data_IF_210464804693
#
_entry.id   IF_210464804693
#
_cell.length_a   1.000
_cell.length_b   1.000
_cell.length_c   1.000
_cell.angle_alpha   90.00
_cell.angle_beta   90.00
_cell.angle_gamma   90.00
#
_symmetry.space_group_name_H-M   'P 1'
#
loop_
_entity.id
_entity.type
_entity.pdbx_description
1 polymer ?
#
# COMPACT_ATOMS: atom_id res chain seq x y z
N UNK A 1 -12.45 -10.99 -7.77
CA UNK A 1 -11.38 -11.12 -9.02
C UNK A 1 -10.71 -10.02 -8.77
N UNK A 2 -9.27 -10.36 -9.09
CA UNK A 2 -8.22 -9.61 -8.75
C UNK A 2 -7.39 -8.80 -10.10
N UNK A 3 -8.35 -8.43 -10.45
CA UNK A 3 -7.95 -7.15 -11.70
C UNK A 3 -7.02 -6.12 -10.96
N UNK A 4 -5.33 -6.23 -11.50
CA UNK A 4 -4.86 -5.12 -10.92
C UNK A 4 -4.90 -3.89 -12.11
N UNK A 5 -5.92 -2.80 -11.68
CA UNK A 5 -6.09 -2.36 -12.64
C UNK A 5 -4.84 -0.87 -13.12
N UNK A 6 -4.98 0.08 -13.33
CA UNK A 6 -3.78 1.19 -13.54
C UNK A 6 -2.81 0.91 -14.89
N UNK A 7 -2.61 1.74 -15.98
CA UNK A 7 -1.76 1.18 -16.83
C UNK A 7 -0.22 1.93 -16.44
N UNK A 8 -0.01 2.39 -15.32
CA UNK A 8 1.47 2.50 -14.48
C UNK A 8 0.96 2.15 -12.71
N UNK A 9 2.68 2.16 -12.76
CA UNK A 9 2.56 2.23 -11.47
C UNK A 9 1.79 2.98 -10.19
N UNK A 10 2.28 4.06 -10.72
CA UNK A 10 1.29 5.53 -9.98
C UNK A 10 -0.22 5.50 -10.34
N UNK A 11 -0.74 4.83 -11.56
CA UNK A 11 -1.93 4.84 -11.17
C UNK A 11 -2.49 3.70 -10.72
N UNK A 12 -1.82 2.98 -10.60
CA UNK A 12 -2.38 1.71 -9.93
C UNK A 12 -2.53 2.07 -8.35
N UNK A 13 -1.86 2.86 -7.83
CA UNK A 13 -1.40 3.34 -6.63
C UNK A 13 -2.83 4.06 -6.26
N UNK A 14 -3.25 4.96 -6.68
CA UNK A 14 -4.27 5.87 -6.92
C UNK A 14 -5.50 5.04 -6.93
N UNK A 15 -5.76 3.92 -7.94
CA UNK A 15 -7.34 3.19 -7.97
C UNK A 15 -6.85 2.70 -7.22
N UNK A 16 -6.38 1.90 -6.37
CA UNK A 16 -6.05 0.72 -5.15
C UNK A 16 -6.54 1.58 -3.96
N UNK A 17 -5.67 2.99 -3.58
CA UNK A 17 -6.03 3.90 -2.89
C UNK A 17 -8.06 4.21 -2.37
N UNK A 18 -8.20 4.65 -3.75
CA UNK A 18 -9.91 5.14 -3.89
C UNK A 18 -10.58 3.68 -3.38
N UNK A 19 -10.39 2.89 -4.77
CA UNK A 19 -11.48 1.36 -4.72
C UNK A 19 -11.25 0.56 -3.30
N UNK A 20 -9.94 0.69 -2.49
CA UNK A 20 -9.78 -0.18 -1.94
C UNK A 20 -9.45 0.06 -0.35
N UNK A 21 -8.15 0.31 -0.47
CA UNK A 21 -7.17 0.71 1.28
C UNK A 21 -8.22 1.92 1.89
N UNK A 22 -8.59 2.79 1.06
CA UNK A 22 -9.52 4.34 1.44
C UNK A 22 -11.38 4.19 1.56
N UNK A 23 -11.55 3.15 0.48
CA UNK A 23 -12.92 2.90 0.84
C UNK A 23 -13.85 2.35 1.92
N UNK A 24 -14.57 3.19 2.76
CA UNK A 24 -15.08 2.60 3.54
C UNK A 24 -15.91 1.34 3.40
N UNK A 25 -17.25 1.96 2.08
CA UNK A 25 -17.72 0.83 1.62
C UNK A 25 -17.53 -0.57 1.06
N UNK A 26 -15.97 -0.50 1.07
CA UNK A 26 -15.76 -1.71 0.56
C UNK A 26 -15.55 -3.14 1.29
N UNK A 27 -16.02 -4.29 1.11
CA UNK A 27 -16.74 -5.30 1.71
C UNK A 27 -15.10 -5.93 2.61
N UNK A 28 -14.14 -6.08 1.93
CA UNK A 28 -13.11 -6.40 2.66
C UNK A 28 -11.72 -4.99 2.87
N UNK A 29 -12.32 -3.90 1.97
CA UNK A 29 -11.01 -3.25 2.53
C UNK A 29 -12.01 -1.95 3.46
N UNK A 30 -12.84 -2.12 4.02
CA UNK A 30 -13.52 -1.28 4.52
C UNK A 30 -12.67 -0.96 6.85
N UNK A 31 -11.62 -2.21 7.20
CA UNK A 31 -10.96 -2.73 8.13
C UNK A 31 -9.85 -1.89 7.69
N UNK A 32 -9.32 -1.43 6.70
CA UNK A 32 -8.09 -0.97 6.29
C UNK A 32 -8.30 0.81 6.19
N UNK A 33 -9.65 1.09 5.57
CA UNK A 33 -10.20 2.43 4.88
C UNK A 33 -10.21 3.01 6.67
N UNK A 34 -10.57 2.49 7.69
CA UNK A 34 -11.13 2.50 9.13
C UNK A 34 -9.75 3.02 9.77
N UNK A 35 -8.63 1.95 9.54
CA UNK A 35 -7.61 1.88 10.39
C UNK A 35 -6.66 2.98 9.78
N UNK A 36 -6.17 3.48 8.55
CA UNK A 36 -5.90 4.80 7.97
C UNK A 36 -6.30 6.53 8.29
N UNK A 37 -7.60 5.83 8.46
CA UNK A 37 -8.50 7.45 9.49
C UNK A 37 -8.03 7.31 10.26
N UNK A 38 -7.63 6.72 11.78
CA UNK A 38 -7.52 6.71 12.60
C UNK A 38 -6.16 6.36 13.17
N UNK A 39 -5.41 6.05 12.48
CA UNK A 39 -3.74 6.14 12.51
C UNK A 39 -3.56 7.30 12.13
N UNK A 40 -3.69 7.39 10.96
CA UNK A 40 -2.88 8.90 9.65
C UNK A 40 -3.88 9.52 9.71
N UNK A 41 -5.20 9.76 9.89
CA UNK A 41 -5.87 10.93 9.12
C UNK A 41 -5.86 10.69 7.63
N UNK A 42 -5.74 9.91 6.79
CA UNK A 42 -5.83 9.56 5.41
C UNK A 42 -7.97 9.15 4.89
N UNK A 43 -8.46 9.54 4.20
CA UNK A 43 -9.39 9.08 3.37
C UNK A 43 -9.81 9.14 2.31
N UNK A 44 -10.55 9.04 1.17
CA UNK A 44 -10.88 9.25 -0.01
C UNK A 44 -10.26 11.29 -0.44
N UNK A 45 -11.00 11.93 0.51
CA UNK A 45 -10.66 13.60 0.20
C UNK A 45 -8.71 13.60 0.04
N UNK A 46 -8.18 12.99 0.88
CA UNK A 46 -6.97 13.21 0.99
C UNK A 46 -5.59 11.86 0.39
N UNK A 47 -6.53 11.42 -0.58
CA UNK A 47 -5.53 10.45 -0.94
C UNK A 47 -4.42 10.76 -1.74
N UNK A 48 -4.33 12.11 -2.56
CA UNK A 48 -2.85 12.45 -2.89
C UNK A 48 -2.10 12.08 -2.51
N UNK A 49 -2.56 13.49 -1.13
CA UNK A 49 -1.22 13.26 -0.17
C UNK A 49 -0.46 11.48 0.63
N UNK A 50 -1.61 10.67 0.36
CA UNK A 50 -1.20 9.15 0.66
C UNK A 50 -0.22 8.63 -0.22
N UNK A 51 -0.76 9.16 -1.49
CA UNK A 51 -0.15 8.45 -3.21
C UNK A 51 1.17 9.17 -3.64
N UNK A 52 1.57 10.30 -2.55
CA UNK A 52 2.79 10.51 -3.17
C UNK A 52 3.75 10.03 -2.18
N UNK A 53 3.62 9.43 -1.07
CA UNK A 53 4.40 8.42 -0.54
C UNK A 53 4.36 7.42 -0.84
N UNK A 54 3.77 6.65 -1.64
CA UNK A 54 3.77 5.21 -1.82
C UNK A 54 4.64 5.16 -3.06
N UNK A 55 5.96 4.57 -3.45
CA UNK A 55 6.87 4.71 -4.52
C UNK A 55 7.10 3.37 -4.55
N UNK A 56 6.72 2.38 -5.69
CA UNK A 56 7.69 1.29 -5.47
C UNK A 56 9.04 1.52 -6.03
N UNK A 57 10.22 0.94 -5.38
CA UNK A 57 11.35 1.16 -5.09
C UNK A 57 12.16 -0.32 -5.49
N UNK A 58 12.30 -0.89 -6.73
CA UNK A 58 12.66 -2.51 -6.94
C UNK A 58 13.86 -2.81 -6.08
N UNK A 59 15.21 -1.88 -5.58
CA UNK A 59 16.29 -1.76 -4.93
C UNK A 59 15.85 -2.54 -3.53
N UNK A 60 14.40 -1.72 -3.05
CA UNK A 60 13.99 -1.42 -1.31
C UNK A 60 13.28 -2.59 -1.17
N UNK A 61 12.80 -3.52 -2.21
CA UNK A 61 11.79 -3.69 -2.10
C UNK A 61 12.42 -5.96 -2.07
N UNK A 62 11.50 -6.60 -0.55
CA UNK A 62 11.93 -7.65 -0.99
C UNK A 62 10.83 -8.85 -1.31
N UNK A 63 11.54 -9.75 -1.97
CA UNK A 63 10.41 -10.43 -2.89
C UNK A 63 9.63 -11.47 -1.67
N UNK A 64 8.45 -11.58 -1.76
CA UNK A 64 7.57 -12.25 -1.28
C UNK A 64 7.39 -14.02 -1.68
N UNK A 65 6.77 -13.68 -2.51
CA UNK A 65 6.54 -15.02 -3.76
C UNK A 65 6.86 -14.46 -4.89
N UNK A 66 7.39 -15.85 -5.36
CA UNK A 66 7.32 -16.06 -6.71
C UNK A 66 6.51 -17.09 -7.24
N UNK A 67 5.35 -17.06 -8.31
CA UNK A 67 5.05 -18.11 -9.15
C UNK A 67 5.58 -18.03 -10.58
N UNK A 68 5.29 -19.21 -11.28
CA UNK A 68 5.97 -19.00 -12.66
C UNK A 68 4.63 -17.63 -13.12
N UNK A 69 3.59 -17.07 -13.07
CA UNK A 69 3.06 -16.40 -13.48
C UNK A 69 3.60 -14.58 -12.99
N UNK A 70 3.31 -14.61 -11.82
CA UNK A 70 3.83 -13.72 -10.90
C UNK A 70 4.67 -13.19 -9.94
N UNK A 71 5.19 -11.92 -9.94
CA UNK A 71 6.18 -11.67 -9.02
C UNK A 71 5.61 -10.92 -7.91
N UNK A 72 5.36 -11.16 -6.52
CA UNK A 72 5.01 -10.31 -5.83
C UNK A 72 6.32 -9.51 -4.53
N UNK A 73 5.79 -8.84 -4.28
CA UNK A 73 7.01 -7.77 -3.42
C UNK A 73 6.47 -7.21 -2.63
N UNK A 74 7.30 -7.33 -1.49
CA UNK A 74 6.76 -6.54 0.04
C UNK A 74 8.09 -5.23 0.03
N UNK A 75 7.64 -4.17 0.27
CA UNK A 75 8.50 -2.99 0.48
C UNK A 75 8.08 -2.36 1.76
N UNK A 76 8.98 -1.97 2.60
CA UNK A 76 8.48 -0.70 3.74
C UNK A 76 8.34 0.65 3.35
N UNK A 77 7.23 1.12 3.97
CA UNK A 77 7.60 2.60 3.20
C UNK A 77 6.77 3.48 4.79
N UNK A 78 7.62 4.47 5.23
CA UNK A 78 7.01 5.29 6.26
C UNK A 78 6.32 6.68 5.84
N UNK A 79 5.06 6.36 6.21
CA UNK A 79 4.14 7.36 5.90
C UNK A 79 4.15 8.12 6.84
N UNK A 80 4.36 9.63 6.55
CA UNK A 80 3.36 10.61 7.43
C UNK A 80 1.86 10.90 6.51
N UNK A 81 1.07 10.47 8.30
CA UNK A 81 -0.24 11.30 8.01
C UNK A 81 -0.42 12.56 8.36
N UNK A 82 -1.32 12.70 7.74
CA UNK A 82 -2.48 14.25 7.93
C UNK A 82 -1.93 14.73 9.48
N UNK A 83 -2.25 14.07 10.60
CA UNK A 83 -2.11 14.04 12.09
C UNK A 83 -0.67 14.37 12.28
N UNK A 84 0.35 14.20 11.34
CA UNK A 84 1.59 14.11 12.19
C UNK A 84 2.57 12.99 11.96
N UNK A 85 1.61 12.02 12.28
CA UNK A 85 2.43 10.71 13.05
C UNK A 85 2.57 9.94 11.95
N UNK A 86 4.56 9.58 12.21
CA UNK A 86 4.70 8.33 11.35
C UNK A 86 4.94 7.00 11.56
N UNK A 87 4.39 6.53 10.62
CA UNK A 87 4.31 4.59 10.83
C UNK A 87 4.63 4.22 9.56
N UNK A 88 5.47 2.86 9.73
CA UNK A 88 6.47 2.09 8.92
C UNK A 88 5.18 1.37 8.25
N UNK A 89 4.70 1.52 6.89
CA UNK A 89 3.64 0.24 6.30
C UNK A 89 4.04 -0.85 5.46
N UNK A 90 4.12 -2.12 5.34
CA UNK A 90 4.19 -3.07 4.43
C UNK A 90 3.31 -2.85 3.24
N UNK A 91 3.87 -2.38 2.30
CA UNK A 91 3.21 -2.16 0.92
C UNK A 91 3.39 -3.76 0.10
N UNK A 92 2.02 -4.49 -0.56
CA UNK A 92 2.44 -5.51 -1.23
C UNK A 92 2.39 -5.19 -2.65
N UNK A 93 3.09 -5.65 -3.35
CA UNK A 93 3.27 -4.82 -4.73
C UNK A 93 3.18 -6.56 -5.83
N UNK A 94 2.90 -6.64 -6.96
CA UNK A 94 3.08 -7.57 -8.19
C UNK A 94 3.60 -6.98 -8.85
N UNK A 95 4.31 -7.39 -10.02
CA UNK A 95 4.71 -7.36 -11.05
C UNK A 95 3.88 -7.87 -12.11
N UNK A 96 3.31 -7.90 -13.20
CA UNK A 96 2.78 -8.38 -13.89
C UNK A 96 3.16 -7.99 -15.77
N UNK A 97 3.12 -9.69 -16.45
CA UNK A 97 3.53 -9.42 -17.87
C UNK A 97 4.32 -8.27 -18.82
N UNK A 98 3.16 -7.64 -18.14
CA UNK A 98 3.58 -5.94 -19.25
C UNK A 98 4.76 -5.30 -18.48
N UNK A 99 5.31 -5.28 -17.50
CA UNK A 99 6.50 -4.90 -16.60
C UNK A 99 5.56 -3.97 -15.41
N UNK A 100 4.19 -3.53 -15.65
CA UNK A 100 4.19 -2.66 -14.89
C UNK A 100 3.73 -3.17 -13.29
N UNK A 101 4.86 -3.34 -12.16
CA UNK A 101 4.05 -3.25 -11.14
C UNK A 101 3.04 -2.71 -10.32
N UNK A 102 2.23 -2.94 -9.71
CA UNK A 102 0.82 -2.66 -9.43
C UNK A 102 0.84 -3.19 -7.72
N UNK A 103 0.05 -1.76 -6.82
CA UNK A 103 -0.09 -2.17 -5.79
C UNK A 103 -1.26 -3.20 -5.50
N UNK A 104 -1.37 -4.10 -4.60
CA UNK A 104 -2.24 -5.23 -3.58
C UNK A 104 -2.80 -5.01 -2.73
N UNK A 105 -1.81 -3.96 -1.76
CA UNK A 105 -2.32 -4.33 -0.75
C UNK A 105 -1.69 -3.37 0.44
N UNK A 106 -2.39 -2.76 1.33
CA UNK A 106 -1.02 -2.17 2.72
C UNK A 106 -1.76 -3.25 3.67
N UNK A 107 -0.09 -3.59 4.60
CA UNK A 107 0.01 -4.37 5.75
C UNK A 107 0.43 -3.33 7.07
N UNK A 108 -0.70 -2.68 8.07
CA UNK A 108 0.26 -1.99 9.07
C UNK A 108 1.33 -2.98 9.40
N UNK A 109 2.22 -2.47 10.15
CA UNK A 109 3.42 -3.33 10.90
C UNK A 109 2.58 -3.08 12.85
N UNK A 110 2.70 -3.97 13.19
CA UNK A 110 2.74 -4.08 14.74
C UNK A 110 3.91 -3.24 14.68
N UNK A 111 4.27 -2.16 15.84
CA UNK A 111 5.16 -1.50 16.31
C UNK A 111 6.29 -2.74 16.71
N UNK A 112 7.33 -2.70 16.25
CA UNK A 112 8.53 -3.50 16.83
C UNK A 112 8.45 -2.61 17.73
N UNK A 113 8.41 -3.40 19.03
CA UNK A 113 9.22 -3.20 20.64
C UNK A 113 10.97 -2.70 19.93
N UNK A 114 11.48 -1.70 19.84
CA UNK A 114 12.64 -1.59 20.20
C UNK A 114 13.06 -2.92 21.16
N UNK A 115 13.81 -3.68 20.86
CA UNK A 115 14.69 -4.51 22.07
C UNK A 115 15.75 -3.56 22.31
N UNK A 116 15.93 -2.94 22.90
CA UNK A 116 17.57 -1.90 23.25
C UNK A 116 17.96 -3.03 23.94
N UNK A 117 19.32 -4.19 23.72
CA UNK A 117 19.85 -4.86 24.53
C UNK A 117 20.95 -3.60 25.34
#
# INVERSE_FOLDING_TARGET
MLEYPGATTEESVRVKLDTYLLNPDHPDGKSKARWFAAALGFNRNNMDKLAKQIVFKSLEAVPAVSTPFEQKFRQMISIVGTNGRQIDIAFVWIQNDDGVTRLVTSLPTKKQRKQYV
#
